data_IF_848646705660
#
_entry.id   IF_848646705660
#
_cell.length_a   1.000
_cell.length_b   1.000
_cell.length_c   1.000
_cell.angle_alpha   90.00
_cell.angle_beta   90.00
_cell.angle_gamma   90.00
#
_symmetry.space_group_name_H-M   'P 1'
#
loop_
_entity.id
_entity.type
_entity.pdbx_description
1 polymer ?
#
# COMPACT_ATOMS: atom_id res chain seq x y z
N UNK A 1 4.95 -47.27 -23.38
CA UNK A 1 4.03 -45.86 -23.22
C UNK A 1 4.30 -45.90 -21.23
N UNK A 2 4.86 -45.41 -21.10
CA UNK A 2 5.47 -44.57 -19.93
C UNK A 2 6.37 -43.39 -19.87
N UNK A 3 5.48 -42.43 -19.22
CA UNK A 3 5.13 -40.64 -19.58
C UNK A 3 6.05 -40.60 -18.39
N UNK A 4 7.36 -39.27 -18.50
CA UNK A 4 8.67 -39.14 -18.02
C UNK A 4 8.47 -37.63 -17.53
N UNK A 5 7.40 -37.26 -17.20
CA UNK A 5 7.04 -35.38 -17.46
C UNK A 5 6.43 -34.90 -16.14
N UNK A 6 6.55 -35.70 -14.50
CA UNK A 6 5.93 -35.37 -13.63
C UNK A 6 7.22 -35.83 -12.11
N UNK A 7 7.93 -35.20 -12.45
CA UNK A 7 9.46 -34.72 -11.79
C UNK A 7 10.00 -33.72 -11.50
N UNK A 8 10.39 -32.76 -12.73
CA UNK A 8 11.15 -31.54 -12.62
C UNK A 8 10.48 -30.31 -12.02
N UNK A 9 9.38 -30.56 -11.20
CA UNK A 9 9.20 -28.73 -10.94
C UNK A 9 9.45 -28.79 -9.11
N UNK A 10 10.00 -29.78 -8.92
CA UNK A 10 9.88 -29.87 -7.45
C UNK A 10 11.59 -29.86 -6.88
N UNK A 11 12.11 -29.05 -7.46
CA UNK A 11 14.03 -28.98 -7.23
C UNK A 11 14.05 -27.69 -7.22
N UNK A 12 12.79 -26.63 -7.32
CA UNK A 12 13.30 -24.89 -6.74
C UNK A 12 13.12 -24.84 -5.92
N UNK A 13 12.88 -25.14 -4.32
CA UNK A 13 12.00 -24.34 -3.28
C UNK A 13 13.45 -24.51 -2.13
N UNK A 14 14.52 -24.15 -2.44
CA UNK A 14 15.96 -24.27 -1.34
C UNK A 14 16.64 -23.02 -1.62
N UNK A 15 16.42 -21.77 -1.31
CA UNK A 15 17.19 -20.75 -0.84
C UNK A 15 17.12 -19.25 -0.86
N UNK A 16 16.22 -18.90 0.36
CA UNK A 16 15.96 -17.78 0.65
C UNK A 16 16.96 -17.05 2.42
N UNK A 17 18.11 -17.10 1.86
CA UNK A 17 19.08 -16.77 3.19
C UNK A 17 18.32 -15.68 3.77
N UNK A 18 18.02 -15.92 5.01
CA UNK A 18 17.23 -15.04 6.25
C UNK A 18 18.10 -13.89 6.70
N UNK A 19 18.97 -13.05 6.40
CA UNK A 19 19.55 -11.89 6.95
C UNK A 19 18.67 -11.17 7.31
N UNK A 20 18.95 -11.49 8.96
CA UNK A 20 18.13 -10.84 10.15
C UNK A 20 19.73 -9.74 10.58
N UNK A 21 18.96 -8.51 10.79
CA UNK A 21 19.92 -7.80 11.63
C UNK A 21 19.71 -7.31 12.67
N UNK A 22 20.44 -8.10 13.82
CA UNK A 22 20.08 -7.45 15.16
C UNK A 22 20.08 -5.75 15.36
N UNK A 23 19.08 -5.63 15.94
CA UNK A 23 19.06 -4.11 16.17
C UNK A 23 19.60 -4.08 17.47
N UNK A 24 20.36 -4.08 17.86
CA UNK A 24 21.29 -3.75 19.38
C UNK A 24 20.28 -2.55 20.30
N UNK A 25 20.11 -2.87 21.40
CA UNK A 25 20.09 -2.29 22.46
C UNK A 25 20.58 -1.02 22.93
N UNK A 26 20.43 0.06 22.86
CA UNK A 26 21.02 1.32 23.76
C UNK A 26 20.88 0.91 25.20
N UNK A 27 21.81 0.14 25.70
CA UNK A 27 22.05 0.82 27.30
C UNK A 27 23.19 1.26 27.28
N UNK A 28 23.94 2.09 27.08
CA UNK A 28 25.35 2.70 27.42
C UNK A 28 24.90 4.19 28.31
N UNK A 29 24.57 4.46 29.58
CA UNK A 29 25.35 5.37 30.44
C UNK A 29 26.81 5.75 30.02
N UNK A 30 26.77 7.18 29.81
CA UNK A 30 27.95 7.50 30.21
C UNK A 30 27.60 9.15 30.94
N UNK A 31 28.51 9.29 31.75
CA UNK A 31 28.85 10.82 32.50
C UNK A 31 30.12 11.40 32.09
N UNK A 32 29.69 12.75 31.93
CA UNK A 32 30.76 14.10 32.20
C UNK A 32 31.60 14.04 31.38
N UNK A 33 32.72 15.47 31.17
CA UNK A 33 32.33 16.89 32.21
C UNK A 33 31.90 17.72 31.35
N UNK A 34 31.61 19.36 31.79
CA UNK A 34 31.45 20.50 31.51
C UNK A 34 32.34 20.75 30.36
N UNK A 35 33.20 21.73 29.39
CA UNK A 35 34.17 22.55 29.04
C UNK A 35 33.04 23.38 28.26
N UNK A 36 33.31 25.00 28.68
CA UNK A 36 32.75 26.36 28.40
C UNK A 36 33.28 26.72 27.26
N UNK A 37 32.11 26.68 26.09
CA UNK A 37 32.54 27.71 25.00
C UNK A 37 31.58 29.14 25.06
N UNK A 38 32.06 30.12 25.20
CA UNK A 38 31.58 31.28 25.28
C UNK A 38 30.56 31.63 23.56
N UNK A 39 29.91 31.78 23.84
CA UNK A 39 29.22 32.07 22.47
C UNK A 39 28.67 33.62 22.06
N UNK A 40 29.35 34.07 20.62
CA UNK A 40 29.03 35.29 20.75
C UNK A 40 27.42 35.65 20.36
N UNK A 41 27.18 36.76 20.99
CA UNK A 41 25.43 37.26 21.38
C UNK A 41 25.45 37.91 20.02
N UNK A 42 24.65 37.26 19.22
CA UNK A 42 23.42 37.37 17.96
C UNK A 42 22.15 37.76 18.89
N UNK A 43 21.82 38.92 18.27
CA UNK A 43 20.44 39.60 18.87
C UNK A 43 19.09 38.73 18.28
N UNK A 44 18.22 38.26 18.97
CA UNK A 44 17.20 37.34 18.89
C UNK A 44 16.62 37.99 17.88
N UNK A 45 17.01 37.01 16.39
CA UNK A 45 15.75 37.64 15.32
C UNK A 45 13.88 37.20 15.66
N UNK A 46 13.72 38.05 15.29
CA UNK A 46 11.90 38.20 15.92
C UNK A 46 11.17 37.25 14.78
N UNK A 47 11.37 36.57 15.41
CA UNK A 47 10.55 35.30 14.90
C UNK A 47 8.90 34.97 14.46
N UNK A 48 8.53 35.19 13.38
CA UNK A 48 7.57 36.17 13.07
C UNK A 48 6.25 34.65 13.47
N UNK A 49 5.34 35.23 14.54
CA UNK A 49 3.99 34.13 15.11
C UNK A 49 3.39 33.81 14.22
N UNK A 50 3.87 32.40 14.14
CA UNK A 50 2.87 31.68 13.29
C UNK A 50 1.52 31.59 13.55
N UNK A 51 0.73 32.42 13.18
CA UNK A 51 -0.75 32.33 13.67
C UNK A 51 -1.46 30.78 13.89
N UNK A 52 -2.35 30.22 14.17
CA UNK A 52 -2.27 28.95 14.66
C UNK A 52 -3.40 28.75 13.06
N UNK A 53 -2.82 27.88 12.41
CA UNK A 53 -3.59 27.57 11.24
C UNK A 53 -5.15 27.26 11.71
N UNK A 54 -6.08 27.36 11.37
CA UNK A 54 -7.76 26.80 11.82
C UNK A 54 -8.01 25.58 11.19
N UNK A 55 -8.27 24.88 12.75
CA UNK A 55 -8.71 23.25 12.40
C UNK A 55 -8.91 22.98 10.87
N UNK A 56 -9.41 21.55 10.92
CA UNK A 56 -10.39 21.20 9.95
C UNK A 56 -11.19 21.60 10.22
N UNK A 57 -12.24 22.29 9.08
CA UNK A 57 -13.85 22.67 9.40
C UNK A 57 -14.29 21.31 8.96
N UNK A 58 -15.47 21.26 9.72
CA UNK A 58 -16.54 20.07 10.32
C UNK A 58 -16.86 19.36 8.85
N UNK A 59 -17.47 20.03 7.42
CA UNK A 59 -17.28 19.69 6.25
C UNK A 59 -16.00 18.82 5.92
N UNK A 60 -14.84 19.39 6.13
CA UNK A 60 -13.49 18.28 6.00
C UNK A 60 -13.49 17.15 6.99
N UNK A 61 -14.37 17.38 7.90
CA UNK A 61 -14.40 16.16 9.17
C UNK A 61 -14.71 15.18 8.71
N UNK A 62 -16.40 15.74 8.28
CA UNK A 62 -17.22 14.87 7.51
C UNK A 62 -16.79 13.81 6.63
N UNK A 63 -15.77 14.44 5.35
CA UNK A 63 -15.66 14.20 4.32
C UNK A 63 -14.11 12.83 5.00
N UNK A 64 -13.41 12.86 5.74
CA UNK A 64 -12.49 12.18 6.02
C UNK A 64 -13.24 11.11 6.79
N UNK A 65 -14.33 11.36 7.49
CA UNK A 65 -15.31 10.36 8.08
C UNK A 65 -16.08 9.11 6.99
N UNK A 66 -16.24 9.81 5.84
CA UNK A 66 -16.76 9.12 4.82
C UNK A 66 -16.12 8.64 4.10
N UNK A 67 -14.69 9.07 3.78
CA UNK A 67 -13.89 8.56 3.17
C UNK A 67 -12.83 7.00 4.16
N UNK A 68 -12.76 7.41 5.36
CA UNK A 68 -12.40 5.90 5.92
C UNK A 68 -13.71 4.78 6.58
N UNK A 69 -14.91 5.35 6.00
CA UNK A 69 -15.85 4.06 6.10
C UNK A 69 -15.80 2.99 5.80
N UNK A 70 -15.95 2.08 6.46
CA UNK A 70 -15.82 0.80 5.77
C UNK A 70 -16.97 -0.38 5.39
N UNK A 71 -16.97 -0.29 3.83
CA UNK A 71 -17.88 -0.80 3.35
C UNK A 71 -17.84 -2.53 3.09
N UNK A 72 -18.51 -3.20 3.48
CA UNK A 72 -18.57 -4.40 3.45
C UNK A 72 -19.52 -5.40 1.43
N UNK A 73 -18.97 -5.91 0.57
CA UNK A 73 -19.59 -6.21 -0.70
C UNK A 73 -19.27 -7.70 -0.68
N UNK A 74 -20.20 -8.45 -0.96
CA UNK A 74 -20.50 -10.00 -1.53
C UNK A 74 -20.37 -10.35 -2.57
N UNK A 75 -19.17 -10.92 -3.05
CA UNK A 75 -19.36 -11.52 -4.19
C UNK A 75 -19.75 -13.13 -4.06
N UNK A 76 -20.23 -13.73 -4.96
CA UNK A 76 -20.63 -14.81 -5.20
C UNK A 76 -19.75 -15.51 -6.34
N UNK A 77 -18.74 -16.60 -5.96
CA UNK A 77 -17.64 -17.42 -6.90
C UNK A 77 -18.39 -18.23 -7.87
N UNK A 78 -18.27 -17.86 -9.54
CA UNK A 78 -19.00 -18.29 -10.40
C UNK A 78 -18.37 -19.71 -10.52
N UNK A 79 -18.43 -20.93 -10.16
CA UNK A 79 -17.98 -22.44 -9.91
C UNK A 79 -18.56 -23.43 -9.46
N UNK A 80 -18.16 -24.81 -9.20
CA UNK A 80 -19.04 -25.72 -8.68
C UNK A 80 -19.28 -25.73 -7.65
N UNK A 81 -18.49 -25.38 -6.51
CA UNK A 81 -18.90 -25.02 -5.08
C UNK A 81 -19.22 -22.99 -4.75
N UNK A 82 -20.54 -23.11 -5.04
CA UNK A 82 -20.67 -21.38 -4.96
C UNK A 82 -21.07 -21.22 -3.70
N UNK A 83 -19.71 -20.68 -3.29
CA UNK A 83 -19.32 -19.77 -2.04
C UNK A 83 -19.27 -18.55 -2.06
N UNK A 84 -19.76 -17.58 -1.13
CA UNK A 84 -19.98 -16.37 -0.77
C UNK A 84 -19.10 -15.70 -0.12
N UNK A 85 -18.32 -14.38 -0.45
CA UNK A 85 -17.56 -14.20 0.03
C UNK A 85 -17.78 -12.58 0.04
N UNK A 86 -17.01 -11.87 1.43
CA UNK A 86 -17.32 -11.07 2.01
C UNK A 86 -15.95 -10.08 1.94
N UNK A 87 -16.11 -9.12 1.29
CA UNK A 87 -15.01 -8.15 1.18
C UNK A 87 -15.31 -6.96 1.55
N UNK A 88 -14.68 -6.33 2.65
CA UNK A 88 -14.42 -5.25 3.33
C UNK A 88 -13.76 -4.28 3.35
N UNK A 89 -13.33 -3.49 2.68
CA UNK A 89 -12.80 -2.22 2.68
C UNK A 89 -13.31 -1.00 2.81
N UNK A 90 -12.09 -0.26 2.89
CA UNK A 90 -12.37 1.54 3.07
C UNK A 90 -13.34 2.06 1.69
N UNK A 91 -13.83 2.84 1.78
CA UNK A 91 -14.22 4.08 0.58
C UNK A 91 -13.27 4.14 -0.70
N UNK A 92 -12.23 4.83 0.35
CA UNK A 92 -11.48 5.02 -0.87
C UNK A 92 -9.83 3.95 -0.76
N UNK A 93 -10.35 2.76 -0.92
CA UNK A 93 -10.08 1.47 -1.06
C UNK A 93 -10.77 0.83 -2.09
N UNK A 94 -12.30 1.03 -2.21
CA UNK A 94 -13.07 0.77 -3.07
C UNK A 94 -13.07 1.90 -4.63
N UNK A 95 -13.19 3.13 -4.84
CA UNK A 95 -12.54 3.63 -5.73
C UNK A 95 -11.50 2.92 -6.40
N UNK A 96 -9.94 2.39 -5.75
CA UNK A 96 -9.47 2.35 -6.52
C UNK A 96 -9.42 0.94 -6.40
N UNK A 97 -10.26 -0.26 -6.62
CA UNK A 97 -10.60 -0.90 -7.06
C UNK A 97 -11.27 -1.18 -8.01
N UNK A 98 -12.50 -0.31 -8.15
CA UNK A 98 -13.02 0.44 -9.35
C UNK A 98 -12.30 0.85 -10.36
N UNK A 99 -11.46 1.38 -10.27
CA UNK A 99 -10.60 2.03 -11.39
C UNK A 99 -10.16 1.28 -12.09
N UNK A 100 -9.16 0.27 -11.01
CA UNK A 100 -8.56 -0.80 -11.55
C UNK A 100 -9.55 -2.03 -12.54
N UNK A 101 -10.43 -2.55 -11.85
CA UNK A 101 -11.45 -3.04 -13.03
C UNK A 101 -11.75 -2.62 -14.08
N UNK A 102 -12.34 -1.03 -14.08
CA UNK A 102 -12.28 -0.04 -15.40
C UNK A 102 -11.46 -0.26 -16.52
N UNK A 103 -9.83 0.05 -15.72
CA UNK A 103 -8.69 0.07 -16.69
C UNK A 103 -8.79 -1.38 -17.10
N UNK A 104 -8.71 -2.87 -16.48
CA UNK A 104 -8.69 -4.02 -16.74
C UNK A 104 -10.03 -4.59 -18.21
N UNK A 105 -11.11 -4.15 -17.46
CA UNK A 105 -12.11 -4.32 -18.66
C UNK A 105 -12.09 -3.92 -19.98
N UNK A 106 -11.31 -2.60 -19.87
CA UNK A 106 -10.78 -1.62 -21.46
C UNK A 106 -9.79 -2.37 -22.15
N UNK A 107 -8.80 -2.89 -21.11
CA UNK A 107 -7.78 -3.68 -21.85
C UNK A 107 -8.47 -4.89 -22.35
N UNK A 108 -9.26 -5.59 -21.91
CA UNK A 108 -9.89 -7.20 -22.40
C UNK A 108 -10.70 -6.87 -24.04
N UNK A 109 -11.30 -5.54 -23.87
CA UNK A 109 -11.70 -5.00 -25.19
C UNK A 109 -11.04 -4.85 -26.07
N UNK A 110 -9.84 -4.30 -25.41
CA UNK A 110 -8.85 -3.22 -26.98
C UNK A 110 -7.95 -4.93 -27.45
N UNK A 111 -7.82 -5.54 -26.49
CA UNK A 111 -7.21 -6.99 -26.96
C UNK A 111 -8.07 -8.18 -27.52
N UNK A 112 -9.88 -7.93 -27.39
CA UNK A 112 -10.08 -8.67 -28.07
C UNK A 112 -10.57 -8.06 -29.09
N UNK A 113 -10.77 -7.08 -29.51
CA UNK A 113 -11.14 -6.15 -30.71
C UNK A 113 -9.81 -5.73 -31.80
N UNK A 114 -8.81 -6.22 -31.46
CA UNK A 114 -7.34 -6.37 -32.21
C UNK A 114 -7.07 -7.47 -32.82
N UNK A 115 -7.49 -8.62 -32.36
CA UNK A 115 -7.51 -9.70 -32.49
C UNK A 115 -8.51 -10.04 -33.43
N UNK A 116 -9.69 -9.73 -33.47
CA UNK A 116 -10.73 -10.08 -34.26
C UNK A 116 -11.01 -8.93 -35.83
N UNK A 117 -10.18 -7.86 -35.83
CA UNK A 117 -10.02 -7.15 -37.15
C UNK A 117 -8.68 -7.45 -37.73
N UNK A 118 -8.08 -8.77 -37.50
CA UNK A 118 -7.13 -9.23 -38.50
C UNK A 118 -6.77 -10.54 -39.50
N UNK A 119 -8.14 -10.97 -39.64
CA UNK A 119 -8.31 -11.57 -40.77
C UNK A 119 -7.84 -11.34 -42.01
N UNK A 120 -6.60 -11.59 -42.63
CA UNK A 120 -6.58 -11.54 -44.19
C UNK A 120 -7.64 -11.64 -45.05
N UNK A 121 -8.01 -10.77 -45.48
CA UNK A 121 -8.54 -10.58 -46.82
C UNK A 121 -7.68 -11.35 -48.16
#
# INVERSE_FOLDING_TARGET
MLNFGMMAVLALVATIATAQTTVGNPAATTLAPATGAIAPSTPPAVVPAVAPSPGPTAAELAKIKYQTAIVCRTSIETGSLIAKKKTCLTRKQWEYVSDENQKTARRFVEDNTNKQGGGPN
#
